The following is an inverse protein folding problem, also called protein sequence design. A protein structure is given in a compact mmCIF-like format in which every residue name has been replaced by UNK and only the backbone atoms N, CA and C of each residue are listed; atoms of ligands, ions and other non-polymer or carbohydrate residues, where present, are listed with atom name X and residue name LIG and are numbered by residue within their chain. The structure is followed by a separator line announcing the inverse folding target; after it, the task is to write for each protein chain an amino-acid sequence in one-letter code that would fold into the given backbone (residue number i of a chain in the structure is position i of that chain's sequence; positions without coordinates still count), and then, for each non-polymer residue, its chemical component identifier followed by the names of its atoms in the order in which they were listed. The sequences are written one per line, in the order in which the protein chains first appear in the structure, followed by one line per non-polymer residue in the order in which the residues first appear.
data_IF_117970160029
#
_entry.id   IF_117970160029
#
_cell.length_a   1.000
_cell.length_b   1.000
_cell.length_c   1.000
_cell.angle_alpha   90.00
_cell.angle_beta   90.00
_cell.angle_gamma   90.00
#
_symmetry.space_group_name_H-M   'P 1'
#
loop_
_entity.id
_entity.type
_entity.pdbx_description
1 polymer ?
#
# COMPACT_ATOMS: atom_id res chain seq x y z
N UNK A 1 22.50 -7.55 -53.04
CA UNK A 1 23.32 -7.74 -51.82
C UNK A 1 23.17 -6.41 -50.96
N UNK A 2 23.53 -5.26 -51.03
CA UNK A 2 23.99 -4.03 -49.71
C UNK A 2 22.47 -3.63 -49.05
N UNK A 3 21.63 -3.80 -50.65
CA UNK A 3 20.12 -3.00 -49.51
C UNK A 3 18.91 -4.09 -48.90
N UNK A 4 19.79 -5.69 -49.25
CA UNK A 4 19.16 -6.98 -48.34
C UNK A 4 19.76 -7.12 -47.43
N UNK A 5 21.05 -6.63 -46.89
CA UNK A 5 21.46 -6.58 -45.68
C UNK A 5 21.12 -5.19 -44.77
N UNK A 6 20.97 -4.02 -45.39
CA UNK A 6 20.43 -2.87 -44.84
C UNK A 6 18.84 -2.93 -44.31
N UNK A 7 18.45 -4.11 -44.89
CA UNK A 7 16.67 -4.17 -44.68
C UNK A 7 17.16 -5.41 -43.18
N UNK A 8 17.71 -6.38 -43.56
CA UNK A 8 17.98 -7.70 -42.40
C UNK A 8 18.15 -6.70 -41.34
N UNK A 9 19.03 -5.62 -41.23
CA UNK A 9 19.80 -5.07 -39.73
C UNK A 9 18.94 -3.83 -39.63
N UNK A 10 17.98 -3.47 -40.57
CA UNK A 10 17.12 -2.67 -39.79
C UNK A 10 15.65 -3.49 -39.06
N UNK A 11 15.42 -4.86 -39.61
CA UNK A 11 14.26 -6.05 -38.95
C UNK A 11 15.12 -6.33 -37.13
N UNK A 12 16.21 -6.21 -36.90
CA UNK A 12 16.59 -6.49 -35.92
C UNK A 12 16.76 -5.89 -34.88
N UNK A 13 16.59 -4.41 -35.02
CA UNK A 13 16.69 -3.28 -34.46
C UNK A 13 15.46 -3.39 -33.85
N UNK A 14 14.35 -3.50 -34.43
CA UNK A 14 12.81 -3.21 -34.06
C UNK A 14 12.64 -5.05 -32.66
N UNK A 15 13.50 -5.64 -32.65
CA UNK A 15 13.26 -6.69 -31.09
C UNK A 15 13.63 -5.80 -30.23
N UNK A 16 14.65 -5.18 -29.81
CA UNK A 16 14.88 -4.37 -28.07
C UNK A 16 13.69 -3.76 -27.53
N UNK A 17 12.41 -4.94 -27.30
CA UNK A 17 11.49 -4.67 -26.19
C UNK A 17 12.33 -4.43 -24.83
N UNK A 18 12.58 -2.90 -24.48
CA UNK A 18 13.46 -2.67 -23.12
C UNK A 18 12.50 -3.28 -22.22
N UNK A 19 13.06 -4.36 -21.89
CA UNK A 19 12.42 -5.41 -20.27
C UNK A 19 12.12 -4.67 -18.97
N UNK A 20 11.15 -4.01 -18.82
CA UNK A 20 10.87 -3.60 -17.51
C UNK A 20 10.89 -4.90 -16.47
N UNK A 21 11.94 -4.41 -15.27
CA UNK A 21 12.13 -3.12 -14.94
C UNK A 21 13.74 -3.27 -15.14
N UNK A 22 14.61 -2.07 -15.72
CA UNK A 22 15.72 -2.16 -15.78
C UNK A 22 16.92 -1.48 -15.27
N UNK A 23 16.18 -1.30 -13.76
CA UNK A 23 16.15 -0.97 -12.69
C UNK A 23 15.73 -0.80 -11.46
N UNK A 24 16.29 -0.80 -10.33
CA UNK A 24 15.70 -1.02 -8.95
C UNK A 24 14.56 -0.23 -8.74
N UNK A 25 12.92 -0.79 -8.19
CA UNK A 25 12.13 -0.28 -7.84
C UNK A 25 11.28 -0.23 -6.74
N UNK A 26 10.69 1.17 -6.32
CA UNK A 26 11.26 1.58 -4.95
C UNK A 26 9.35 1.06 -5.00
N UNK A 27 9.29 0.30 -3.66
CA UNK A 27 8.41 0.11 -2.94
C UNK A 27 7.72 0.82 -1.92
N UNK A 28 6.97 1.89 -2.41
CA UNK A 28 6.40 2.68 -0.89
C UNK A 28 4.82 2.46 0.40
N UNK A 29 5.58 1.65 1.61
CA UNK A 29 5.24 1.77 2.73
C UNK A 29 4.42 3.05 3.84
N UNK A 30 2.91 3.30 3.48
CA UNK A 30 2.72 4.36 4.37
C UNK A 30 2.50 4.23 5.62
N UNK A 31 2.91 3.01 6.27
CA UNK A 31 3.31 2.83 7.76
C UNK A 31 4.73 2.33 8.34
N UNK A 32 4.39 2.46 9.53
CA UNK A 32 5.94 1.89 10.13
C UNK A 32 6.98 1.10 9.93
N UNK A 33 8.02 0.77 10.22
CA UNK A 33 8.82 -0.83 9.76
C UNK A 33 8.10 -1.43 10.60
N UNK A 34 8.06 -3.13 10.82
CA UNK A 34 8.03 -4.01 11.60
C UNK A 34 6.16 -4.22 11.46
N UNK A 35 5.18 -3.17 11.05
CA UNK A 35 3.95 -3.64 10.99
C UNK A 35 3.34 -4.27 10.27
N UNK A 36 2.40 -4.68 9.78
CA UNK A 36 1.79 -6.05 9.01
C UNK A 36 1.79 -5.69 7.69
N UNK A 37 2.02 -4.55 7.37
CA UNK A 37 1.60 -3.59 6.00
C UNK A 37 3.38 -4.06 5.62
N UNK A 38 3.98 -3.24 6.11
CA UNK A 38 6.04 -3.31 6.18
C UNK A 38 6.03 -4.78 5.97
N UNK A 39 5.19 -5.73 6.87
CA UNK A 39 5.98 -7.22 6.36
C UNK A 39 5.19 -7.85 4.88
N UNK A 40 4.30 -7.66 4.80
CA UNK A 40 3.81 -7.68 3.57
C UNK A 40 4.30 -7.26 2.33
N UNK A 41 4.78 -6.15 2.44
CA UNK A 41 5.56 -4.97 1.41
C UNK A 41 7.25 -6.24 1.05
N UNK A 42 7.75 -6.29 2.03
CA UNK A 42 8.77 -7.10 1.96
C UNK A 42 8.59 -8.62 1.55
N UNK A 43 7.62 -9.01 1.27
CA UNK A 43 7.42 -10.46 1.13
C UNK A 43 7.21 -10.22 -0.11
N UNK A 44 5.90 -9.15 -0.96
CA UNK A 44 6.07 -8.82 -1.89
C UNK A 44 7.04 -8.34 -2.80
N UNK A 45 8.24 -7.90 -2.09
CA UNK A 45 9.48 -7.42 -2.91
C UNK A 45 10.46 -8.60 -3.11
N UNK A 46 10.29 -9.52 -1.91
CA UNK A 46 11.50 -10.24 -2.29
C UNK A 46 10.45 -11.66 -3.69
N UNK A 47 9.54 -11.58 -3.46
CA UNK A 47 8.40 -12.54 -4.92
C UNK A 47 9.01 -11.47 -6.32
N UNK A 48 8.78 -10.40 -6.26
CA UNK A 48 8.62 -9.51 -7.41
C UNK A 48 10.50 -9.29 -7.99
N UNK A 49 11.20 -9.41 -6.98
CA UNK A 49 12.47 -9.29 -7.04
C UNK A 49 13.60 -10.87 -7.55
N UNK A 50 12.58 -11.76 -7.06
CA UNK A 50 12.79 -13.15 -7.90
C UNK A 50 12.58 -13.60 -9.22
N UNK A 51 11.19 -13.07 -9.87
CA UNK A 51 11.00 -12.94 -10.72
C UNK A 51 11.51 -12.12 -11.78
N UNK A 52 11.01 -10.66 -11.67
CA UNK A 52 11.58 -9.70 -12.42
C UNK A 52 13.16 -9.39 -12.26
N UNK A 53 14.42 -9.81 -11.72
CA UNK A 53 15.33 -10.05 -11.68
C UNK A 53 16.21 -8.61 -10.86
N UNK A 54 15.71 -7.40 -10.52
CA UNK A 54 15.72 -6.05 -10.36
C UNK A 54 15.18 -6.09 -9.03
N UNK A 55 15.94 -5.24 -8.20
CA UNK A 55 15.30 -5.14 -6.30
C UNK A 55 14.28 -4.10 -6.25
N UNK A 56 13.38 -4.36 -5.22
CA UNK A 56 12.80 -4.13 -4.85
C UNK A 56 13.07 -3.00 -3.31
N UNK A 57 13.26 -2.16 -3.62
CA UNK A 57 13.59 -1.14 -2.34
C UNK A 57 12.50 -0.87 -1.44
N UNK A 58 11.56 -1.31 -0.44
CA UNK A 58 11.17 -1.16 0.69
C UNK A 58 11.24 0.04 1.38
N UNK A 59 10.62 1.05 1.79
CA UNK A 59 10.56 2.35 1.92
C UNK A 59 9.26 2.73 2.47
N UNK A 60 9.55 3.05 3.83
CA UNK A 60 8.65 3.30 4.79
C UNK A 60 8.46 4.95 4.79
N UNK A 61 7.02 5.76 4.36
CA UNK A 61 6.88 6.78 4.63
C UNK A 61 5.36 7.27 5.35
N UNK A 62 6.24 7.24 7.10
CA UNK A 62 5.22 7.44 7.89
C UNK A 62 4.73 9.27 7.58
N UNK A 63 3.59 9.07 8.88
CA UNK A 63 3.01 10.83 8.88
C UNK A 63 1.77 10.74 8.57
N UNK A 64 1.14 11.79 9.54
CA UNK A 64 -0.26 11.88 9.33
C UNK A 64 -1.82 10.96 9.00
N UNK A 65 -1.30 10.04 9.86
CA UNK A 65 -2.14 8.58 9.76
C UNK A 65 -1.93 7.81 7.92
N UNK A 66 -1.05 8.06 8.05
CA UNK A 66 -0.32 7.09 6.74
C UNK A 66 -0.62 8.15 4.67
N UNK A 67 -1.23 9.34 5.31
CA UNK A 67 -1.19 10.67 4.62
C UNK A 67 0.16 10.44 3.75
N UNK A 68 1.16 11.21 4.26
CA UNK A 68 2.66 11.02 4.12
C UNK A 68 3.03 9.91 2.90
N UNK A 69 3.08 8.67 3.20
CA UNK A 69 3.07 7.43 2.58
C UNK A 69 2.33 7.26 0.78
N UNK A 70 1.15 7.97 1.11
CA UNK A 70 -0.19 7.67 0.13
C UNK A 70 0.01 8.52 -0.71
N UNK A 71 0.28 10.02 0.05
CA UNK A 71 0.76 11.20 -0.88
C UNK A 71 1.69 11.00 -1.86
N UNK A 72 2.66 10.42 -1.52
CA UNK A 72 4.41 10.52 -1.94
C UNK A 72 3.99 9.28 -3.25
N UNK A 73 3.03 7.92 -3.26
CA UNK A 73 2.86 7.62 -4.05
C UNK A 73 1.80 7.95 -5.42
N UNK A 74 1.14 9.19 -4.81
CA UNK A 74 0.29 9.10 -5.72
C UNK A 74 0.84 10.49 -6.47
N UNK A 75 1.88 11.20 -6.31
CA UNK A 75 2.75 12.01 -7.06
C UNK A 75 4.13 12.05 -7.34
N UNK A 76 4.33 10.54 -7.23
CA UNK A 76 5.44 9.57 -8.05
C UNK A 76 5.27 9.81 -9.57
N UNK A 77 6.45 9.59 -10.01
CA UNK A 77 6.28 9.86 -11.41
C UNK A 77 5.26 8.66 -12.21
N UNK A 78 4.81 8.34 -13.10
CA UNK A 78 3.90 7.34 -13.61
C UNK A 78 4.54 6.13 -14.41
N UNK A 79 6.03 6.04 -14.16
CA UNK A 79 6.98 5.39 -14.61
C UNK A 79 7.28 3.96 -14.95
N UNK A 80 6.56 3.83 -13.39
CA UNK A 80 6.65 1.78 -13.02
C UNK A 80 7.58 1.78 -12.10
N UNK A 81 8.60 2.90 -11.71
CA UNK A 81 9.83 2.46 -10.39
C UNK A 81 9.56 3.25 -9.21
N UNK A 82 8.04 3.69 -9.23
CA UNK A 82 8.02 3.73 -8.12
C UNK A 82 5.89 3.38 -7.52
N UNK A 83 6.04 2.29 -7.03
CA UNK A 83 4.95 1.60 -6.60
C UNK A 83 4.46 1.47 -5.13
N UNK A 84 3.55 1.29 -4.47
CA UNK A 84 3.19 1.52 -3.39
C UNK A 84 2.29 0.51 -2.65
N UNK A 85 1.82 -0.08 -2.01
CA UNK A 85 0.68 -0.52 -0.85
C UNK A 85 -0.09 0.76 -0.37
N UNK A 86 -1.39 0.57 -0.99
CA UNK A 86 -2.38 1.52 -0.74
C UNK A 86 -3.43 0.86 0.05
N UNK A 87 -3.81 1.15 1.33
CA UNK A 87 -4.32 0.67 2.85
C UNK A 87 -5.69 1.22 2.51
N UNK A 88 -6.24 0.86 3.18
CA UNK A 88 -8.45 1.06 3.57
C UNK A 88 -8.35 2.25 3.41
N UNK A 89 -7.33 2.49 4.55
CA UNK A 89 -7.26 4.66 5.33
C UNK A 89 -7.67 5.32 3.98
N UNK A 90 -7.10 4.87 2.55
CA UNK A 90 -6.92 5.85 1.60
C UNK A 90 -8.65 6.40 1.06
N UNK A 91 -9.71 5.32 1.57
CA UNK A 91 -11.29 4.92 1.37
C UNK A 91 -11.69 6.35 2.19
N UNK A 92 -11.35 6.71 3.43
CA UNK A 92 -11.47 7.33 4.87
C UNK A 92 -11.05 8.74 5.04
N UNK A 93 -9.86 8.93 4.63
CA UNK A 93 -8.99 9.38 5.00
C UNK A 93 -9.52 11.52 4.21
N UNK A 94 -10.48 11.29 3.11
CA UNK A 94 -10.74 12.46 2.42
C UNK A 94 -12.05 13.03 3.36
N UNK A 95 -12.71 11.93 4.17
CA UNK A 95 -14.09 12.11 4.47
C UNK A 95 -14.24 12.85 5.88
N UNK A 96 -12.38 12.48 6.23
CA UNK A 96 -12.57 13.07 8.04
C UNK A 96 -11.31 14.53 7.60
N UNK A 97 -11.37 14.96 6.36
CA UNK A 97 -10.13 16.03 5.87
C UNK A 97 -9.17 15.69 5.94
N UNK A 98 -8.63 14.87 6.13
CA UNK A 98 -6.93 14.51 6.16
C UNK A 98 -6.21 14.80 4.67
N UNK A 99 -6.68 14.82 3.78
CA UNK A 99 -6.00 14.70 1.90
C UNK A 99 -7.46 15.08 1.89
N UNK A 100 -7.09 15.48 0.59
CA UNK A 100 -8.00 15.42 -0.97
C UNK A 100 -7.77 14.10 -1.99
N UNK A 101 -6.97 13.52 -2.02
CA UNK A 101 -6.88 12.39 -2.30
C UNK A 101 -8.05 11.32 -2.04
N UNK A 102 -7.99 10.37 -2.96
CA UNK A 102 -9.04 9.43 -2.79
C UNK A 102 -8.48 7.93 -4.04
N UNK A 103 -9.08 6.81 -3.48
CA UNK A 103 -8.67 5.81 -4.18
C UNK A 103 -9.04 5.38 -5.10
N UNK A 104 -9.31 6.84 -6.30
CA UNK A 104 -8.97 6.79 -7.67
C UNK A 104 -8.24 7.72 -8.26
N UNK A 105 -7.53 7.58 -7.41
CA UNK A 105 -5.70 9.01 -7.81
C UNK A 105 -4.91 8.03 -8.07
N UNK A 106 -4.84 6.25 -7.95
CA UNK A 106 -4.30 5.39 -8.09
C UNK A 106 -4.52 4.37 -9.02
N UNK A 107 -3.78 3.31 -9.84
CA UNK A 107 -3.75 2.79 -11.04
C UNK A 107 -3.51 1.41 -10.05
N UNK A 108 -4.61 0.83 -9.69
CA UNK A 108 -4.26 -0.57 -8.72
C UNK A 108 -3.93 -2.06 -9.97
N UNK A 109 -2.84 -2.29 -9.29
CA UNK A 109 -2.33 -3.46 -9.77
C UNK A 109 -2.79 -4.66 -9.71
N UNK A 110 -3.14 -5.07 -8.01
CA UNK A 110 -3.76 -6.54 -7.60
C UNK A 110 -4.30 -6.09 -6.38
N UNK A 111 -5.10 -7.19 -5.68
CA UNK A 111 -5.23 -7.06 -4.21
C UNK A 111 -3.97 -8.05 -3.68
N UNK A 112 -3.54 -7.48 -2.63
CA UNK A 112 -2.10 -8.38 -2.19
C UNK A 112 -2.73 -9.04 -0.39
N UNK A 113 -3.39 -8.15 0.20
CA UNK A 113 -4.03 -9.11 1.38
C UNK A 113 -5.76 -8.13 1.34
N UNK A 114 -6.22 -9.28 2.23
CA UNK A 114 -7.50 -8.56 2.66
C UNK A 114 -8.05 -9.24 4.30
N UNK A 115 -7.88 -8.11 5.01
CA UNK A 115 -7.87 -8.37 6.58
C UNK A 115 -9.12 -8.14 6.90
N UNK A 116 -9.69 -8.93 7.39
CA UNK A 116 -11.28 -8.12 8.36
C UNK A 116 -10.94 -7.25 9.52
N UNK A 117 -11.74 -6.09 9.32
CA UNK A 117 -11.87 -5.81 11.05
C UNK A 117 -11.75 -6.45 11.99
N UNK A 118 -11.41 -6.58 12.79
CA UNK A 118 -11.90 -6.97 14.05
C UNK A 118 -11.78 -6.29 15.48
N UNK A 119 -12.31 -6.56 16.30
CA UNK A 119 -12.77 -5.94 17.94
C UNK A 119 -12.05 -7.14 18.54
N UNK A 120 -10.63 -6.27 19.47
CA UNK A 120 -9.97 -7.05 20.47
C UNK A 120 -10.33 -6.57 21.89
N UNK A 121 -10.56 -7.06 22.61
CA UNK A 121 -10.65 -6.98 24.21
C UNK A 121 -9.26 -7.95 24.77
N UNK A 122 -9.16 -7.43 25.84
CA UNK A 122 -8.36 -8.44 26.91
C UNK A 122 -9.24 -9.75 27.07
N UNK A 123 -8.22 -10.78 27.89
CA UNK A 123 -8.76 -11.84 27.46
C UNK A 123 -9.83 -12.39 29.02
N UNK A 124 -9.19 -11.54 29.93
CA UNK A 124 -10.21 -11.31 31.67
C UNK A 124 -11.32 -10.07 31.08
N UNK A 125 -11.50 -9.81 29.85
CA UNK A 125 -12.56 -8.31 29.84
C UNK A 125 -13.89 -9.51 30.08
N UNK A 126 -14.91 -8.58 31.03
CA UNK A 126 -16.08 -9.00 30.98
C UNK A 126 -17.31 -8.87 29.81
N UNK A 127 -16.97 -8.60 28.61
CA UNK A 127 -17.01 -7.95 26.94
C UNK A 127 -17.06 -9.67 26.59
N UNK A 128 -17.79 -10.58 26.07
CA UNK A 128 -17.36 -11.37 25.57
C UNK A 128 -18.04 -11.96 24.44
N UNK A 129 -18.74 -10.77 23.88
CA UNK A 129 -19.70 -10.32 22.71
C UNK A 129 -19.40 -9.03 22.15
N UNK A 130 -19.17 -8.92 20.82
CA UNK A 130 -19.90 -7.53 20.15
C UNK A 130 -21.11 -6.77 20.80
N UNK A 131 -22.31 -7.79 20.91
CA UNK A 131 -23.68 -7.27 21.50
C UNK A 131 -23.24 -6.66 22.93
N UNK A 132 -22.59 -7.40 23.58
CA UNK A 132 -22.37 -6.91 24.79
C UNK A 132 -21.52 -5.68 25.31
N UNK A 133 -20.17 -5.19 24.49
CA UNK A 133 -19.56 -4.44 24.53
C UNK A 133 -20.60 -2.84 24.07
N UNK A 134 -20.90 -3.00 22.62
CA UNK A 134 -22.12 -1.70 22.55
C UNK A 134 -23.12 -1.45 23.51
N UNK A 135 -23.41 -2.53 23.98
CA UNK A 135 -24.55 -2.42 25.44
C UNK A 135 -23.55 -1.62 26.50
N UNK A 136 -22.71 -1.84 26.51
CA UNK A 136 -22.02 -1.53 27.57
C UNK A 136 -21.17 0.16 27.57
N UNK A 137 -21.13 0.49 25.71
CA UNK A 137 -20.53 1.62 25.65
C UNK A 137 -21.86 2.73 25.54
N UNK A 138 -22.76 2.07 25.00
CA UNK A 138 -23.74 3.00 25.38
C UNK A 138 -24.70 3.61 26.51
N UNK A 139 -24.63 1.69 27.31
CA UNK A 139 -25.09 2.70 28.87
C UNK A 139 -23.57 3.53 29.60
N UNK A 140 -22.68 4.08 29.22
CA UNK A 140 -21.22 4.78 29.63
C UNK A 140 -21.06 5.75 28.41
N UNK A 141 -21.30 7.08 27.57
CA UNK A 141 -21.01 7.29 26.76
C UNK A 141 -19.40 8.19 27.14
N UNK A 142 -18.53 7.80 26.06
CA UNK A 142 -17.56 8.69 26.46
C UNK A 142 -16.85 8.29 27.52
N UNK A 143 -16.66 7.06 28.39
CA UNK A 143 -16.00 6.25 28.93
C UNK A 143 -15.22 5.18 28.81
N UNK A 144 -15.60 4.36 27.76
CA UNK A 144 -14.32 3.54 27.31
C UNK A 144 -13.62 4.28 26.03
N UNK A 145 -12.12 3.63 26.41
CA UNK A 145 -10.74 4.47 25.44
C UNK A 145 -10.82 3.57 24.82
N UNK A 146 -10.38 3.81 23.52
CA UNK A 146 -10.13 2.52 22.20
C UNK A 146 -8.47 2.85 21.74
N UNK A 147 -7.65 2.24 21.64
CA UNK A 147 -7.00 2.02 20.36
C UNK A 147 -7.00 1.64 19.17
N UNK A 148 -6.25 1.93 18.14
CA UNK A 148 -6.66 1.65 16.81
C UNK A 148 -5.15 1.96 16.43
N UNK A 149 -4.99 1.87 14.94
CA UNK A 149 -4.24 2.19 13.63
C UNK A 149 -4.17 3.67 13.47
N UNK A 150 -5.30 4.44 13.85
CA UNK A 150 -5.91 5.49 13.38
C UNK A 150 -5.78 6.68 14.47
N UNK A 151 -5.19 7.62 14.73
CA UNK A 151 -5.38 8.64 15.60
C UNK A 151 -6.86 9.60 15.02
N UNK A 152 -7.98 9.48 14.58
CA UNK A 152 -8.73 10.41 14.51
C UNK A 152 -9.39 10.58 15.76
N UNK A 153 -8.79 11.77 16.32
CA UNK A 153 -8.89 12.97 17.68
C UNK A 153 -10.81 12.81 17.07
N UNK A 154 -11.86 12.31 17.24
CA UNK A 154 -13.39 12.82 17.01
C UNK A 154 -13.52 12.86 18.99
#
# INVERSE_FOLDING_TARGET
MKKLLAALLVAVATTAHAQYPQRPVQLIVPWGAGGGTDATARIIAALLEKELKQPFNVVNRTGGSGVVGHDAIANAPADGYTIGLITVEITMMHHVGLTKLKHTDYTPIGLVNADPAAINVRSDSPYKSVKNLLAAIKANPGKMKTSGTEQSNI
#
